data_IF_315668650157
#
_entry.id   IF_315668650157
#
_cell.length_a   1.000
_cell.length_b   1.000
_cell.length_c   1.000
_cell.angle_alpha   90.00
_cell.angle_beta   90.00
_cell.angle_gamma   90.00
#
_symmetry.space_group_name_H-M   'P 1'
#
loop_
_entity.id
_entity.type
_entity.pdbx_description
1 polymer ?
#
# COMPACT_ATOMS: atom_id res chain seq x y z
N UNK A 1 3.84 22.68 -5.67
CA UNK A 1 3.79 22.51 -4.38
C UNK A 1 4.92 21.46 -3.67
N UNK A 2 5.76 21.90 -2.72
CA UNK A 2 6.85 20.89 -2.31
C UNK A 2 6.33 19.47 -1.80
N UNK A 3 6.98 18.67 -1.32
CA UNK A 3 6.68 17.48 -0.63
C UNK A 3 6.15 17.47 0.53
N UNK A 4 6.55 18.04 1.50
CA UNK A 4 5.81 18.69 2.67
C UNK A 4 4.54 19.25 2.62
N UNK A 5 4.03 20.49 1.52
CA UNK A 5 3.25 20.72 1.59
C UNK A 5 1.69 20.16 0.65
N UNK A 6 2.23 18.84 0.08
CA UNK A 6 1.50 17.88 -0.18
C UNK A 6 1.25 17.52 0.97
N UNK A 7 2.36 16.24 1.42
CA UNK A 7 1.63 15.68 2.77
C UNK A 7 1.05 16.26 3.68
N UNK A 8 1.12 17.40 4.41
CA UNK A 8 0.21 17.83 5.28
C UNK A 8 -1.22 18.67 4.10
N UNK A 9 -1.51 18.96 3.23
CA UNK A 9 -2.98 18.50 2.33
C UNK A 9 -3.35 17.30 2.63
N UNK A 10 -2.60 16.50 2.49
CA UNK A 10 -3.09 15.34 2.31
C UNK A 10 -4.11 14.38 4.01
N UNK A 11 -2.66 15.14 4.94
CA UNK A 11 -3.44 14.66 6.27
C UNK A 11 -4.32 15.54 6.35
N UNK A 12 -4.63 16.39 6.15
CA UNK A 12 -6.35 17.27 6.30
C UNK A 12 -7.10 16.44 5.60
N UNK A 13 -7.23 16.19 4.38
CA UNK A 13 -8.31 15.92 3.88
C UNK A 13 -8.27 14.21 4.45
N UNK A 14 -7.43 13.56 4.67
CA UNK A 14 -7.97 11.94 5.59
C UNK A 14 -8.06 12.58 7.10
N UNK A 15 -8.09 13.54 7.99
CA UNK A 15 -8.72 13.85 8.54
C UNK A 15 -10.24 14.38 8.46
N UNK A 16 -10.50 15.23 7.46
CA UNK A 16 -11.54 15.69 7.07
C UNK A 16 -12.71 14.36 7.21
N UNK A 17 -12.06 13.58 6.00
CA UNK A 17 -12.77 12.27 5.48
C UNK A 17 -13.21 10.79 6.98
N UNK A 18 -11.89 11.10 7.75
CA UNK A 18 -11.93 9.66 8.85
C UNK A 18 -12.88 10.53 10.24
N UNK A 19 -13.75 12.24 10.44
CA UNK A 19 -14.00 12.57 11.25
C UNK A 19 -15.55 11.75 11.43
N UNK A 20 -16.09 11.37 9.91
CA UNK A 20 -17.44 11.01 10.13
C UNK A 20 -17.72 9.22 9.64
N UNK A 21 -16.61 8.49 9.18
CA UNK A 21 -16.90 7.18 8.60
C UNK A 21 -15.57 6.80 9.49
N UNK A 22 -15.57 5.29 9.28
CA UNK A 22 -14.22 4.44 9.29
C UNK A 22 -13.75 4.61 8.39
N UNK A 23 -12.39 4.34 8.12
CA UNK A 23 -10.88 4.98 7.18
C UNK A 23 -10.35 3.42 6.79
N UNK A 24 -10.68 3.01 5.64
CA UNK A 24 -9.80 1.85 4.92
C UNK A 24 -8.65 2.42 4.11
N UNK A 25 -7.10 2.09 4.57
CA UNK A 25 -6.28 2.58 3.70
C UNK A 25 -5.49 1.49 3.11
N UNK A 26 -5.50 1.76 1.47
CA UNK A 26 -4.78 0.37 1.14
C UNK A 26 -3.52 1.14 0.49
N UNK A 27 -2.31 0.27 1.03
CA UNK A 27 -0.76 0.66 0.40
C UNK A 27 -1.08 0.00 -0.60
N UNK A 28 -0.62 0.67 -1.68
CA UNK A 28 -0.55 -0.22 -3.22
C UNK A 28 0.89 -0.15 -3.75
N UNK A 29 1.30 -0.91 -4.89
CA UNK A 29 2.78 -0.59 -5.51
C UNK A 29 3.87 -1.71 -5.56
N UNK A 30 4.72 -1.85 -6.80
CA UNK A 30 5.00 -2.99 -7.19
C UNK A 30 6.07 -3.71 -6.49
N UNK A 31 6.64 -4.38 -6.09
CA UNK A 31 7.51 -5.45 -5.43
C UNK A 31 8.62 -4.76 -4.89
N UNK A 32 9.00 -4.51 -3.96
CA UNK A 32 10.64 -3.37 -4.06
C UNK A 32 10.02 -1.90 -3.72
N UNK A 33 8.92 -1.58 -4.21
CA UNK A 33 8.84 -0.19 -3.96
C UNK A 33 8.79 0.32 -2.68
N UNK A 34 8.84 -0.79 -1.65
CA UNK A 34 9.38 -0.03 -0.21
C UNK A 34 8.13 0.78 0.51
N UNK A 35 6.89 -0.14 -0.25
CA UNK A 35 5.63 0.20 0.90
C UNK A 35 5.29 0.03 2.22
N UNK A 36 5.65 -1.37 2.96
CA UNK A 36 6.11 -1.44 4.20
C UNK A 36 7.35 -0.42 5.01
N UNK A 37 8.06 0.23 3.98
CA UNK A 37 9.12 0.88 4.79
C UNK A 37 8.17 2.52 5.17
N UNK A 38 7.17 2.90 3.81
CA UNK A 38 6.60 3.85 3.92
C UNK A 38 5.46 3.88 5.28
N UNK A 39 5.30 2.95 5.48
CA UNK A 39 3.80 2.64 6.86
C UNK A 39 4.81 2.75 7.60
N UNK A 40 6.10 2.24 8.44
CA UNK A 40 6.60 1.99 9.32
C UNK A 40 7.11 3.26 9.55
N UNK A 41 8.19 3.83 8.55
CA UNK A 41 8.82 4.83 9.16
C UNK A 41 8.20 6.62 8.73
N UNK A 42 6.82 6.72 7.77
CA UNK A 42 6.49 7.78 8.05
C UNK A 42 5.03 7.68 8.58
N UNK A 43 4.12 6.92 8.19
CA UNK A 43 2.68 6.44 8.40
C UNK A 43 2.06 6.75 10.12
N UNK A 44 2.98 4.92 10.28
CA UNK A 44 2.57 4.84 11.85
C UNK A 44 2.45 5.56 12.53
N UNK A 45 4.15 6.07 12.91
CA UNK A 45 4.25 7.68 13.46
C UNK A 45 3.19 8.69 13.45
N UNK A 46 2.70 9.15 12.29
CA UNK A 46 2.25 10.10 12.14
C UNK A 46 0.27 9.56 12.56
N UNK A 47 0.09 8.69 12.26
CA UNK A 47 -1.07 8.31 12.40
C UNK A 47 -1.40 8.01 14.15
N UNK A 48 -0.79 7.25 14.74
CA UNK A 48 -0.32 7.19 15.56
C UNK A 48 -0.84 7.73 16.68
N UNK A 49 -2.18 7.37 17.71
CA UNK A 49 -3.35 8.53 17.91
C UNK A 49 -4.18 9.90 17.68
N UNK A 50 -4.37 9.58 16.20
CA UNK A 50 -4.93 10.24 15.32
C UNK A 50 -5.64 9.05 14.85
N UNK A 51 -5.34 7.69 14.06
CA UNK A 51 -6.41 6.57 13.65
C UNK A 51 -5.84 5.22 14.70
N UNK A 52 -7.06 4.93 15.37
CA UNK A 52 -6.69 3.33 15.92
C UNK A 52 -6.74 2.63 14.87
N UNK A 53 -6.11 2.10 13.81
CA UNK A 53 -6.05 1.31 12.96
C UNK A 53 -5.62 0.14 12.73
N UNK A 54 -6.08 -1.05 12.75
CA UNK A 54 -5.08 -2.62 12.76
C UNK A 54 -4.89 -2.04 11.17
N UNK A 55 -3.42 -3.53 11.55
CA UNK A 55 -2.75 -2.59 9.79
C UNK A 55 -2.19 -4.52 9.69
N UNK A 56 -2.88 -4.69 8.32
CA UNK A 56 -2.95 -6.08 7.78
C UNK A 56 -2.51 -6.30 7.24
N UNK A 57 -0.96 -7.01 7.09
CA UNK A 57 0.30 -7.59 6.26
C UNK A 57 0.06 -8.70 6.32
N UNK A 58 0.69 -9.36 5.07
CA UNK A 58 0.50 -11.26 5.03
C UNK A 58 1.59 -11.26 5.56
N UNK A 59 2.84 -10.35 5.24
CA UNK A 59 4.51 -10.84 5.20
C UNK A 59 4.14 -10.76 7.05
N UNK A 60 4.47 -9.81 7.57
CA UNK A 60 3.84 -9.86 9.34
C UNK A 60 2.96 -11.03 9.76
N UNK A 61 1.63 -11.14 9.18
CA UNK A 61 1.01 -12.93 9.64
C UNK A 61 1.76 -13.54 9.23
N UNK A 62 2.42 -13.97 7.94
CA UNK A 62 3.40 -15.00 7.70
C UNK A 62 5.14 -15.34 9.22
N UNK A 63 4.93 -14.04 9.49
CA UNK A 63 6.04 -14.12 10.44
C UNK A 63 5.83 -14.67 11.68
N UNK A 64 4.36 -14.12 12.01
CA UNK A 64 3.56 -14.53 13.35
C UNK A 64 3.64 -16.21 13.27
N UNK A 65 3.10 -16.95 12.24
CA UNK A 65 2.74 -18.00 11.81
C UNK A 65 3.88 -18.92 12.14
N UNK A 66 5.13 -18.57 11.07
CA UNK A 66 6.44 -19.20 11.47
C UNK A 66 6.65 -19.48 13.11
N UNK A 67 6.76 -18.08 13.66
CA UNK A 67 6.77 -18.08 15.03
C UNK A 67 6.40 -18.87 15.91
N UNK A 68 5.27 -18.91 15.79
CA UNK A 68 4.31 -20.07 16.46
C UNK A 68 4.44 -21.28 16.30
N UNK A 69 4.90 -21.46 14.74
CA UNK A 69 4.95 -22.76 14.58
C UNK A 69 6.24 -23.36 15.11
N UNK A 70 7.17 -22.87 15.07
CA UNK A 70 8.50 -23.61 15.28
C UNK A 70 9.30 -22.64 16.37
N UNK A 71 8.97 -22.19 16.99
CA UNK A 71 9.73 -20.82 18.10
C UNK A 71 10.89 -20.15 17.47
N UNK A 72 10.95 -19.72 16.02
CA UNK A 72 11.94 -19.09 15.56
C UNK A 72 11.38 -18.16 14.34
N UNK A 73 11.10 -17.12 14.86
CA UNK A 73 10.53 -15.95 13.81
C UNK A 73 11.83 -15.89 12.42
N UNK A 74 12.31 -16.13 12.45
CA UNK A 74 13.45 -16.53 10.83
C UNK A 74 13.64 -17.60 10.46
N UNK A 75 12.64 -18.82 10.66
CA UNK A 75 12.32 -19.56 10.16
C UNK A 75 11.87 -19.78 8.65
N UNK A 76 12.54 -20.70 7.97
CA UNK A 76 12.30 -20.04 6.86
C UNK A 76 11.33 -20.29 6.31
N UNK A 77 10.34 -19.57 5.39
CA UNK A 77 9.22 -19.30 5.15
C UNK A 77 8.81 -20.20 3.53
N UNK A 78 7.52 -21.10 4.17
CA UNK A 78 6.97 -21.80 2.69
C UNK A 78 6.13 -21.44 2.05
N UNK A 79 5.73 -21.85 1.41
CA UNK A 79 4.47 -21.36 0.30
C UNK A 79 3.65 -21.90 1.05
N UNK A 80 3.24 -22.71 2.08
CA UNK A 80 2.67 -22.75 2.44
C UNK A 80 1.80 -22.06 3.55
N UNK A 81 3.05 -21.40 4.36
CA UNK A 81 2.68 -20.64 5.69
C UNK A 81 2.38 -19.22 4.59
N UNK A 82 2.99 -19.12 3.71
CA UNK A 82 2.68 -17.76 2.96
C UNK A 82 1.26 -18.03 1.95
N UNK A 83 0.68 -18.77 1.95
CA UNK A 83 -0.71 -19.19 1.58
C UNK A 83 -1.75 -18.79 3.13
N UNK A 84 -1.32 -19.62 3.57
CA UNK A 84 -1.66 -18.93 4.84
C UNK A 84 -1.92 -17.69 5.91
N UNK A 85 -0.81 -17.35 5.55
CA UNK A 85 -0.87 -15.57 5.98
C UNK A 85 -1.67 -14.76 5.11
N UNK A 86 -1.71 -14.98 3.64
CA UNK A 86 -2.37 -14.33 2.38
C UNK A 86 -4.43 -14.99 2.88
N UNK A 87 -4.76 -16.07 2.57
CA UNK A 87 -6.02 -16.22 3.53
C UNK A 87 -6.17 -15.23 4.67
N UNK A 88 -5.27 -15.29 5.39
CA UNK A 88 -5.81 -14.98 7.29
C UNK A 88 -5.99 -13.58 6.89
N UNK A 89 -4.72 -12.83 6.22
CA UNK A 89 -4.84 -11.50 6.05
C UNK A 89 -6.08 -10.54 5.09
N UNK A 90 -6.68 -11.87 4.16
CA UNK A 90 -7.95 -11.57 3.49
C UNK A 90 -9.30 -11.87 4.40
N UNK A 91 -9.38 -13.17 5.51
CA UNK A 91 -10.01 -12.86 6.62
C UNK A 91 -10.57 -11.72 7.66
N UNK A 92 -9.47 -11.67 7.81
CA UNK A 92 -9.27 -10.08 8.59
C UNK A 92 -10.07 -8.73 7.91
N UNK A 93 -9.66 -8.60 6.36
CA UNK A 93 -10.09 -7.55 6.16
C UNK A 93 -11.79 -7.98 5.51
N UNK A 94 -12.18 -9.18 5.18
CA UNK A 94 -13.34 -9.21 5.22
C UNK A 94 -14.60 -9.51 6.58
N UNK A 95 -13.41 -9.56 7.46
CA UNK A 95 -14.60 -9.38 8.51
C UNK A 95 -15.02 -7.84 9.41
N UNK A 96 -13.35 -7.12 8.62
CA UNK A 96 -14.49 -5.47 8.96
C UNK A 96 -14.75 -5.11 7.91
N UNK A 97 -15.23 -5.08 6.57
CA UNK A 97 -15.88 -5.20 5.25
C UNK A 97 -17.47 -5.56 5.65
N UNK A 98 -16.87 -6.70 6.69
CA UNK A 98 -19.35 -7.10 6.83
C UNK A 98 -19.55 -6.72 8.18
N UNK A 99 -18.48 -5.55 9.31
CA UNK A 99 -19.19 -5.73 10.28
C UNK A 99 -20.11 -4.02 10.72
N UNK A 100 -21.19 -4.63 10.96
CA UNK A 100 -21.97 -3.63 11.00
C UNK A 100 -21.69 -2.21 11.44
N UNK A 101 -22.39 -1.27 10.79
CA UNK A 101 -22.31 0.19 10.71
C UNK A 101 -22.45 0.47 12.20
N UNK A 102 -21.67 1.71 12.85
CA UNK A 102 -21.19 2.03 14.39
C UNK A 102 -20.04 0.92 14.62
N UNK A 103 -20.12 -0.36 14.59
CA UNK A 103 -18.90 -0.81 15.44
C UNK A 103 -17.78 -1.40 14.10
N UNK A 104 -17.43 -0.73 12.93
CA UNK A 104 -16.41 -0.63 12.43
C UNK A 104 -15.22 0.01 12.41
N UNK A 105 -14.21 -0.24 12.38
CA UNK A 105 -12.77 0.26 12.87
C UNK A 105 -12.01 0.22 11.88
N UNK A 106 -11.58 1.64 11.88
CA UNK A 106 -10.17 1.77 10.89
C UNK A 106 -8.99 0.49 10.46
N UNK A 107 -8.99 0.57 9.66
CA UNK A 107 -8.01 -0.29 9.22
C UNK A 107 -6.82 0.01 7.89
N UNK A 108 -5.71 -0.58 7.61
CA UNK A 108 -4.76 -0.14 6.51
C UNK A 108 -3.79 -1.75 6.56
N UNK A 109 -4.04 -1.66 4.95
CA UNK A 109 -3.56 -3.22 4.95
C UNK A 109 -2.55 -2.73 3.23
N UNK A 110 -1.28 -3.66 3.34
CA UNK A 110 -0.58 -3.92 1.93
C UNK A 110 -0.73 -4.91 0.79
N UNK A 111 -0.79 -4.19 -0.28
CA UNK A 111 -0.86 -5.18 -1.78
C UNK A 111 0.38 -4.28 -2.62
N UNK A 112 0.40 -5.65 -3.46
CA UNK A 112 1.04 -5.43 -4.78
C UNK A 112 0.16 -4.94 -5.75
N UNK A 113 -1.25 -5.49 -5.56
CA UNK A 113 -1.82 -4.71 -6.53
C UNK A 113 -1.82 -5.18 -7.80
N UNK A 114 -1.22 -6.38 -7.90
CA UNK A 114 -1.20 -6.71 -9.63
C UNK A 114 -2.14 -7.81 -10.08
N UNK A 115 -3.55 -7.66 -9.60
CA UNK A 115 -4.27 -8.90 -9.50
C UNK A 115 -4.84 -8.82 -11.03
N UNK A 116 -4.96 -10.02 -11.76
CA UNK A 116 -6.04 -9.43 -13.30
C UNK A 116 -6.90 -9.47 -13.49
N UNK A 117 -7.96 -10.13 -12.02
CA UNK A 117 -9.27 -10.14 -12.37
C UNK A 117 -10.33 -9.36 -11.72
N UNK A 118 -9.47 -7.73 -11.11
CA UNK A 118 -9.95 -6.99 -10.39
C UNK A 118 -10.56 -7.33 -8.83
N UNK A 119 -10.47 -8.48 -8.43
CA UNK A 119 -10.44 -8.45 -6.91
C UNK A 119 -10.44 -7.59 -6.16
N UNK A 120 -9.28 -7.01 -6.10
CA UNK A 120 -8.92 -5.55 -5.19
C UNK A 120 -9.89 -4.93 -5.10
N UNK A 121 -9.67 -4.23 -7.03
CA UNK A 121 -10.88 -3.08 -7.44
C UNK A 121 -12.30 -3.36 -6.87
N UNK A 122 -12.54 -4.65 -6.54
CA UNK A 122 -13.93 -4.85 -6.07
C UNK A 122 -13.84 -5.22 -4.40
N UNK A 123 -12.99 -5.50 -3.98
CA UNK A 123 -12.93 -5.33 -2.83
C UNK A 123 -12.79 -3.59 -2.07
N UNK A 124 -12.12 -2.39 -2.87
CA UNK A 124 -12.19 -1.23 -2.50
C UNK A 124 -13.87 -1.07 -2.78
N UNK A 125 -14.18 -1.28 -3.93
CA UNK A 125 -15.90 -1.15 -4.25
C UNK A 125 -16.60 -1.30 -2.76
N UNK A 126 -16.53 -2.43 -2.32
CA UNK A 126 -17.11 -3.16 -0.96
C UNK A 126 -16.64 -2.00 0.29
N UNK A 127 -15.59 -1.51 0.26
CA UNK A 127 -15.50 -0.41 1.28
C UNK A 127 -16.28 0.64 1.36
N UNK A 128 -16.42 1.06 0.20
CA UNK A 128 -17.15 2.60 -0.01
C UNK A 128 -18.89 2.06 0.25
N UNK A 129 -19.30 0.72 -0.37
CA UNK A 129 -20.39 0.14 -0.19
C UNK A 129 -20.58 -0.10 1.18
N UNK A 130 -19.67 -0.16 2.18
CA UNK A 130 -19.87 -0.58 3.67
C UNK A 130 -19.89 1.08 3.98
N UNK A 131 -19.71 2.06 3.77
CA UNK A 131 -19.17 3.20 4.05
C UNK A 131 -18.32 3.37 4.21
N UNK A 132 -17.17 3.28 4.24
CA UNK A 132 -15.63 3.86 4.53
C UNK A 132 -15.16 4.77 3.71
N UNK A 133 -14.38 5.42 4.50
CA UNK A 133 -13.61 6.21 3.91
C UNK A 133 -12.44 5.29 3.01
N UNK A 134 -12.44 5.55 1.98
CA UNK A 134 -11.62 4.58 1.39
C UNK A 134 -10.16 5.19 0.48
N UNK A 135 -9.23 4.65 1.07
CA UNK A 135 -8.17 5.70 0.62
C UNK A 135 -6.91 4.91 0.31
N UNK A 136 -6.22 4.78 -1.17
CA UNK A 136 -5.02 4.35 -1.63
C UNK A 136 -3.80 5.17 -1.42
N UNK A 137 -2.68 4.99 -0.82
CA UNK A 137 -1.65 5.36 -1.03
C UNK A 137 -0.56 4.33 -2.22
N UNK A 138 -0.35 5.30 -2.84
CA UNK A 138 0.72 4.52 -4.36
C UNK A 138 1.77 4.71 -3.77
N UNK A 139 2.56 3.60 -3.48
CA UNK A 139 3.84 3.77 -3.93
C UNK A 139 4.56 3.58 -5.10
N UNK A 140 5.21 4.62 -6.47
CA UNK A 140 6.04 4.11 -7.64
C UNK A 140 7.54 3.86 -7.81
N UNK A 141 8.19 3.17 -8.14
CA UNK A 141 9.03 2.99 -8.66
C UNK A 141 9.73 3.23 -9.91
N UNK A 142 10.49 3.89 -10.86
CA UNK A 142 10.64 4.44 -12.15
C UNK A 142 10.04 3.23 -13.31
N UNK A 143 11.27 2.16 -12.96
CA UNK A 143 12.02 0.74 -13.55
C UNK A 143 11.53 -0.43 -12.72
N UNK A 144 11.40 -1.67 -13.42
CA UNK A 144 10.92 -3.19 -12.79
C UNK A 144 12.65 -3.65 -12.32
N UNK A 145 13.55 -3.19 -12.70
CA UNK A 145 14.67 -3.65 -12.26
C UNK A 145 15.39 -2.81 -11.35
N UNK A 146 15.02 -1.80 -10.98
CA UNK A 146 15.16 -1.05 -9.52
C UNK A 146 14.20 -1.67 -8.41
N UNK A 147 13.39 -2.14 -9.22
CA UNK A 147 12.43 -2.68 -7.55
C UNK A 147 12.70 -4.05 -7.72
N UNK A 148 13.24 -4.60 -8.74
CA UNK A 148 13.60 -6.31 -8.45
C UNK A 148 15.20 -6.60 -7.23
N UNK A 149 15.97 -5.14 -7.92
CA UNK A 149 17.21 -5.00 -7.15
C UNK A 149 17.23 -4.79 -5.68
N UNK A 150 15.77 -4.43 -4.96
CA UNK A 150 15.52 -4.47 -3.98
C UNK A 150 14.80 -5.73 -3.12
N UNK A 151 14.09 -6.08 -4.20
CA UNK A 151 13.51 -7.35 -3.56
C UNK A 151 14.95 -8.52 -3.44
N UNK A 152 15.99 -8.71 -4.39
CA UNK A 152 16.88 -9.46 -4.21
C UNK A 152 17.94 -9.31 -2.80
N UNK A 153 18.21 -8.02 -2.64
CA UNK A 153 18.85 -7.30 -1.39
C UNK A 153 17.97 -7.60 0.06
N UNK A 154 16.38 -8.00 -0.22
CA UNK A 154 16.11 -7.74 0.90
C UNK A 154 15.61 -9.95 1.08
N UNK A 155 15.96 -10.57 0.30
CA UNK A 155 16.03 -11.55 0.34
C UNK A 155 17.00 -12.33 0.73
N UNK A 156 18.36 -11.65 0.48
CA UNK A 156 19.41 -11.58 1.13
C UNK A 156 19.58 -11.73 2.72
N UNK A 157 18.33 -10.90 3.17
CA UNK A 157 18.27 -10.42 4.65
C UNK A 157 17.14 -11.42 5.08
N UNK A 158 16.65 -12.25 4.42
CA UNK A 158 15.55 -13.38 4.77
C UNK A 158 13.82 -13.39 4.30
N UNK A 159 13.84 -12.34 3.79
CA UNK A 159 12.84 -11.93 2.65
C UNK A 159 12.27 -12.77 1.69
N UNK A 160 10.80 -12.52 1.29
CA UNK A 160 10.15 -13.91 0.22
C UNK A 160 11.12 -12.99 -1.01
N UNK A 161 11.12 -14.21 -2.00
CA UNK A 161 11.74 -14.00 -3.38
C UNK A 161 10.58 -13.92 -4.39
N UNK A 162 10.89 -13.00 -5.36
CA UNK A 162 9.85 -12.82 -6.32
C UNK A 162 10.45 -13.20 -7.77
N UNK A 163 10.10 -14.09 -8.70
CA UNK A 163 10.91 -14.43 -9.53
C UNK A 163 11.01 -12.70 -10.70
N UNK A 164 11.79 -12.87 -11.54
CA UNK A 164 11.84 -11.62 -12.30
C UNK A 164 10.67 -11.46 -13.68
N UNK A 165 10.45 -12.76 -13.99
CA UNK A 165 9.49 -12.61 -15.08
C UNK A 165 8.51 -12.75 -14.54
N UNK A 166 8.02 -12.56 -13.38
CA UNK A 166 6.91 -12.62 -12.89
C UNK A 166 6.63 -11.09 -12.23
N UNK A 167 7.86 -10.74 -12.10
CA UNK A 167 7.68 -9.27 -11.45
C UNK A 167 7.73 -8.05 -12.61
N UNK A 168 8.59 -8.79 -13.88
CA UNK A 168 7.84 -7.84 -15.23
C UNK A 168 6.62 -8.00 -15.82
N UNK A 169 6.11 -9.35 -15.37
CA UNK A 169 4.68 -9.68 -15.90
C UNK A 169 3.98 -8.41 -15.06
N UNK A 170 4.57 -8.21 -13.82
CA UNK A 170 3.03 -7.63 -12.88
C UNK A 170 3.25 -6.24 -12.80
N UNK A 171 4.26 -5.34 -12.93
CA UNK A 171 4.54 -4.41 -12.84
C UNK A 171 3.65 -3.14 -13.72
N UNK A 172 3.40 -3.48 -14.82
CA UNK A 172 2.78 -2.89 -15.82
C UNK A 172 0.98 -2.38 -15.27
N UNK A 173 0.56 -3.50 -14.56
CA UNK A 173 -0.36 -3.99 -14.20
C UNK A 173 -1.01 -3.49 -12.81
N UNK A 174 0.32 -3.07 -11.88
CA UNK A 174 0.18 -2.28 -11.34
C UNK A 174 0.11 -1.27 -11.34
N UNK A 175 0.04 -0.23 -12.01
CA UNK A 175 -0.37 0.88 -12.06
C UNK A 175 -1.44 1.24 -13.01
N UNK A 176 -1.90 0.28 -14.16
CA UNK A 176 -3.13 -0.10 -14.77
C UNK A 176 -4.17 -0.25 -13.72
N UNK A 177 -3.73 -1.01 -12.60
CA UNK A 177 -4.84 -1.27 -11.08
C UNK A 177 -5.06 0.28 -10.73
N UNK A 178 -3.87 1.08 -10.27
CA UNK A 178 -4.41 1.87 -9.61
C UNK A 178 -4.43 3.49 -10.59
N UNK A 179 -4.62 3.34 -11.39
CA UNK A 179 -5.64 3.79 -12.29
C UNK A 179 -6.56 3.68 -12.40
N UNK A 180 -7.22 2.54 -12.44
CA UNK A 180 -8.15 2.58 -11.97
C UNK A 180 -9.00 2.25 -10.67
N UNK A 181 -8.27 2.40 -9.84
CA UNK A 181 -8.70 2.53 -7.99
C UNK A 181 -8.86 3.96 -8.37
N UNK A 182 -8.60 4.93 -9.07
CA UNK A 182 -8.65 6.60 -8.69
C UNK A 182 -10.28 6.96 -8.96
N UNK A 183 -11.28 6.12 -9.53
CA UNK A 183 -12.61 5.69 -9.99
C UNK A 183 -13.69 5.74 -8.97
N UNK A 184 -12.77 5.06 -8.06
CA UNK A 184 -13.27 3.89 -6.88
C UNK A 184 -12.91 4.61 -5.29
N UNK A 185 -11.96 5.24 -5.24
CA UNK A 185 -11.15 5.68 -3.59
C UNK A 185 -11.79 7.19 -3.57
N UNK A 186 -11.84 7.67 -2.49
CA UNK A 186 -12.16 9.16 -2.47
C UNK A 186 -10.73 9.83 -2.16
N UNK A 187 -9.84 9.19 -1.61
CA UNK A 187 -8.26 10.23 -1.55
C UNK A 187 -7.66 9.14 -1.81
N UNK A 188 -6.36 9.37 -2.96
CA UNK A 188 -5.30 8.80 -2.80
C UNK A 188 -4.50 9.68 -3.08
N UNK A 189 -2.97 9.43 -2.42
CA UNK A 189 -1.95 10.21 -2.08
C UNK A 189 -0.48 9.25 -3.16
N UNK A 190 0.11 9.43 -4.08
CA UNK A 190 1.45 9.17 -4.86
C UNK A 190 2.67 9.08 -4.53
N UNK A 191 3.45 8.39 -3.59
CA UNK A 191 5.15 8.86 -3.31
C UNK A 191 5.70 8.21 -4.38
N UNK A 192 6.92 8.81 -4.56
CA UNK A 192 7.64 8.13 -5.82
C UNK A 192 9.15 7.68 -4.91
N UNK A 193 9.62 6.89 -5.16
CA UNK A 193 10.67 6.18 -4.40
C UNK A 193 11.74 5.45 -5.17
N UNK A 194 11.97 5.91 -6.37
CA UNK A 194 12.78 5.76 -7.47
C UNK A 194 14.21 6.32 -7.68
N UNK A 195 14.34 7.09 -6.57
CA UNK A 195 16.02 7.08 -5.77
C UNK A 195 16.06 7.20 -4.79
N UNK A 196 17.43 6.61 -4.35
CA UNK A 196 17.74 6.68 -2.75
C UNK A 196 18.74 8.26 -2.51
N UNK A 197 18.31 7.86 -1.30
CA UNK A 197 19.31 9.60 -1.39
C UNK A 197 20.60 9.19 -1.21
N UNK A 198 21.65 10.44 -1.13
CA UNK A 198 23.31 10.24 -0.71
C UNK A 198 23.81 8.94 0.33
N UNK A 199 22.71 9.23 1.63
CA UNK A 199 23.12 8.44 2.08
C UNK A 199 22.81 7.23 2.46
N UNK A 200 22.14 6.65 1.11
CA UNK A 200 21.28 5.01 1.28
C UNK A 200 20.28 4.84 1.46
N UNK A 201 19.55 5.83 2.22
CA UNK A 201 17.78 6.19 2.24
C UNK A 201 17.23 5.91 1.53
N UNK A 202 16.13 5.66 1.21
CA UNK A 202 15.08 5.18 0.69
C UNK A 202 14.05 7.03 0.98
N UNK A 203 13.94 7.64 -0.66
CA UNK A 203 12.99 8.92 -0.01
C UNK A 203 11.29 8.54 -0.30
N UNK A 204 10.43 8.68 0.51
CA UNK A 204 9.03 8.26 -0.15
C UNK A 204 9.09 9.97 -0.89
N UNK A 205 9.21 10.38 -1.51
CA UNK A 205 8.70 11.91 -1.83
C UNK A 205 7.08 11.73 -2.22
N UNK A 206 6.57 12.55 -1.75
CA UNK A 206 5.01 12.91 -2.48
C UNK A 206 5.25 13.44 -3.62
N UNK A 207 4.18 13.01 -4.96
CA UNK A 207 4.28 13.19 -5.71
C UNK A 207 2.68 14.01 -5.70
N UNK A 208 1.68 13.60 -5.85
CA UNK A 208 0.47 14.09 -5.74
C UNK A 208 -0.80 13.43 -5.21
N UNK A 209 -2.01 14.55 -4.71
CA UNK A 209 -2.98 14.12 -4.30
C UNK A 209 -4.36 13.96 -5.26
N UNK A 210 -4.66 13.15 -5.23
CA UNK A 210 -6.09 12.59 -6.50
C UNK A 210 -7.61 12.72 -5.37
N UNK A 211 -8.29 13.18 -5.47
CA UNK A 211 -9.86 13.30 -4.71
C UNK A 211 -10.88 13.17 -5.39
N UNK A 212 -11.09 11.68 -5.17
CA UNK A 212 -12.84 11.86 -6.52
C UNK A 212 -12.07 12.09 -7.70
N UNK A 213 -11.29 10.82 -7.97
CA UNK A 213 -10.98 10.76 -9.08
C UNK A 213 -10.37 12.17 -10.23
N UNK A 214 -10.04 13.30 -9.39
CA UNK A 214 -9.39 14.43 -9.92
C UNK A 214 -8.41 14.73 -8.72
N UNK A 215 -7.33 15.34 -9.69
CA UNK A 215 -6.02 15.93 -9.03
C UNK A 215 -6.30 17.05 -8.49
N UNK A 216 -6.14 16.74 -7.33
CA UNK A 216 -6.04 18.31 -5.99
C UNK A 216 -5.15 19.11 -5.72
N UNK A 217 -3.86 18.31 -6.17
CA UNK A 217 -2.68 18.86 -5.52
C UNK A 217 -1.62 17.59 -6.44
N UNK A 218 -0.37 18.29 -6.87
CA UNK A 218 1.05 18.05 -7.40
C UNK A 218 2.13 18.49 -6.93
N UNK A 219 3.39 17.56 -6.88
CA UNK A 219 4.47 18.57 -6.79
C UNK A 219 5.04 18.58 -8.88
N UNK A 220 5.88 20.04 -8.70
CA UNK A 220 6.52 20.31 -9.57
C UNK A 220 7.40 19.85 -11.00
N UNK A 221 7.64 18.72 -10.08
CA UNK A 221 8.80 17.67 -11.09
C UNK A 221 8.10 15.89 -10.09
N UNK A 222 7.34 15.68 -11.48
CA UNK A 222 6.42 14.74 -12.29
C UNK A 222 7.41 13.17 -11.94
N UNK A 223 7.50 12.12 -11.48
CA UNK A 223 8.35 10.79 -11.85
C UNK A 223 7.82 10.58 -13.48
N UNK A 224 8.86 9.86 -14.02
CA UNK A 224 8.45 8.95 -15.42
C UNK A 224 7.19 8.16 -15.47
N UNK A 225 7.32 7.41 -14.06
CA UNK A 225 5.84 6.69 -14.17
C UNK A 225 4.70 7.34 -14.06
N UNK A 226 4.31 8.34 -14.10
CA UNK A 226 3.01 8.83 -13.37
C UNK A 226 2.30 9.03 -14.77
N UNK A 227 2.83 9.22 -16.08
CA UNK A 227 1.95 9.42 -17.20
C UNK A 227 1.07 7.85 -17.39
N UNK A 228 1.07 6.95 -16.37
CA UNK A 228 0.97 5.75 -16.28
C UNK A 228 -0.43 5.45 -15.72
N UNK A 229 -0.44 6.62 -14.59
CA UNK A 229 -1.73 6.82 -13.57
C UNK A 229 -2.37 7.84 -14.22
N UNK A 230 -1.97 9.23 -14.81
CA UNK A 230 -2.55 9.87 -15.41
C UNK A 230 -2.18 10.30 -16.68
N UNK A 231 -2.74 9.71 -17.59
CA UNK A 231 -2.39 9.54 -18.85
C UNK A 231 -2.67 11.37 -19.64
#
# INVERSE_FOLDING_TARGET
MTGEQLFNAFLDELGAGARSKPVMVMIAGPNGAGKTTLWRQLLEPMLEGALEAEYINADEIERELNEAAQGNPNAPQTRETARQAQSEATRRRELKLSAPSGVQCHFVYETVFSDTYGYKLAELQRGVDAGYYVVMLFVGVTDVDLAQERVHRRVATGGHDVPSDVQHTRFPRVFANAQKALQIVQLAMFFDNSRDRDDGQRTHRPVAIVKNGSVLAQHEKMPAWWPMIIP
#
